data_IF_628651837363
#
_entry.id   IF_628651837363
#
_cell.length_a   1.000
_cell.length_b   1.000
_cell.length_c   1.000
_cell.angle_alpha   90.00
_cell.angle_beta   90.00
_cell.angle_gamma   90.00
#
_symmetry.space_group_name_H-M   'P 1'
#
loop_
_entity.id
_entity.type
_entity.pdbx_description
1 polymer ?
#
# COMPACT_ATOMS: atom_id res chain seq x y z
N UNK A 1 20.43 -38.42 7.87
CA UNK A 1 20.27 -37.48 6.82
C UNK A 1 19.10 -37.68 6.27
N UNK A 2 17.79 -37.54 7.13
CA UNK A 2 16.24 -37.25 6.05
C UNK A 2 16.20 -36.19 7.32
N UNK A 3 16.12 -35.57 7.51
CA UNK A 3 15.36 -34.27 7.99
C UNK A 3 14.96 -33.09 7.04
N UNK A 4 15.93 -33.02 6.25
CA UNK A 4 16.00 -31.57 5.11
C UNK A 4 14.57 -31.36 4.05
N UNK A 5 14.33 -32.67 3.84
CA UNK A 5 13.19 -33.13 3.11
C UNK A 5 12.14 -32.14 3.53
N UNK A 6 11.66 -32.45 4.98
CA UNK A 6 10.50 -32.21 5.20
C UNK A 6 10.02 -30.99 5.23
N UNK A 7 11.35 -29.82 5.51
CA UNK A 7 11.31 -28.28 5.83
C UNK A 7 10.85 -27.64 4.23
N UNK A 8 11.85 -28.44 3.37
CA UNK A 8 11.58 -27.85 2.01
C UNK A 8 10.36 -28.24 1.14
N UNK A 9 9.45 -29.21 1.73
CA UNK A 9 8.13 -29.17 1.26
C UNK A 9 6.95 -28.62 2.18
N UNK A 10 7.38 -28.48 3.24
CA UNK A 10 6.20 -27.49 4.03
C UNK A 10 6.81 -25.86 3.72
N UNK A 11 8.01 -25.71 3.33
CA UNK A 11 8.06 -24.11 2.65
C UNK A 11 7.66 -23.73 0.93
N UNK A 12 7.57 -25.17 0.52
CA UNK A 12 7.26 -24.80 -1.05
C UNK A 12 5.28 -24.88 -0.83
N UNK A 13 5.34 -25.36 0.38
CA UNK A 13 3.74 -25.57 0.13
C UNK A 13 2.74 -23.86 1.32
N UNK A 14 3.93 -23.64 2.29
CA UNK A 14 3.19 -22.67 3.16
C UNK A 14 3.72 -20.70 2.55
N UNK A 15 4.85 -21.28 1.32
CA UNK A 15 5.17 -20.06 0.93
C UNK A 15 3.72 -19.22 -0.19
N UNK A 16 3.28 -20.20 -1.11
CA UNK A 16 2.22 -19.13 -1.99
C UNK A 16 1.04 -18.81 -0.79
N UNK A 17 0.29 -19.43 0.02
CA UNK A 17 -0.19 -19.42 1.09
C UNK A 17 0.27 -17.71 1.76
N UNK A 18 1.09 -17.66 2.01
CA UNK A 18 1.63 -16.59 2.79
C UNK A 18 1.75 -15.23 1.45
N UNK A 19 2.29 -15.70 0.72
CA UNK A 19 1.94 -14.92 -0.44
C UNK A 19 0.59 -13.97 -0.80
N UNK A 20 -0.07 -14.91 -0.54
CA UNK A 20 -1.59 -14.99 -0.60
C UNK A 20 -2.08 -14.44 -0.25
N UNK A 21 -1.96 -14.58 0.73
CA UNK A 21 -2.62 -13.29 1.77
C UNK A 21 -2.08 -12.18 2.11
N UNK A 22 -0.26 -11.90 1.44
CA UNK A 22 -0.13 -10.70 1.61
C UNK A 22 -0.17 -10.02 0.79
N UNK A 23 -0.95 -10.53 -0.78
CA UNK A 23 -1.58 -9.91 -1.49
C UNK A 23 -2.57 -9.29 -1.49
N UNK A 24 -3.68 -10.54 -1.17
CA UNK A 24 -4.82 -9.99 -0.76
C UNK A 24 -4.96 -8.79 0.39
N UNK A 25 -4.08 -8.74 1.39
CA UNK A 25 -3.97 -7.80 2.59
C UNK A 25 -3.92 -6.33 1.53
N UNK A 26 -2.75 -6.14 0.89
CA UNK A 26 -2.27 -5.08 0.12
C UNK A 26 -3.48 -4.70 -0.60
N UNK A 27 -4.13 -5.88 -1.50
CA UNK A 27 -5.38 -5.07 -2.16
C UNK A 27 -6.24 -4.52 -1.59
N UNK A 28 -7.04 -5.10 0.02
CA UNK A 28 -7.91 -4.86 0.61
C UNK A 28 -7.42 -3.09 1.11
N UNK A 29 -6.05 -3.20 1.25
CA UNK A 29 -5.85 -1.83 2.13
C UNK A 29 -5.63 -0.63 0.64
N UNK A 30 -5.34 -0.80 -0.54
CA UNK A 30 -5.61 -0.04 -1.35
C UNK A 30 -6.56 0.41 -1.67
N UNK A 31 -7.79 -0.95 -1.95
CA UNK A 31 -9.54 -0.69 -1.94
C UNK A 31 -9.86 0.38 -1.52
N UNK A 32 -9.78 0.11 0.34
CA UNK A 32 -10.29 0.89 1.22
C UNK A 32 -9.91 2.54 0.92
N UNK A 33 -8.54 2.28 1.17
CA UNK A 33 -8.38 3.34 0.91
C UNK A 33 -8.28 4.72 0.02
N UNK A 34 -8.21 4.16 -1.31
CA UNK A 34 -8.85 4.39 -2.68
C UNK A 34 -10.51 4.79 -2.61
N UNK A 35 -11.04 3.68 -1.93
CA UNK A 35 -12.72 4.11 -1.81
C UNK A 35 -13.28 5.29 -0.76
N UNK A 36 -12.14 5.66 0.26
CA UNK A 36 -12.65 6.69 0.98
C UNK A 36 -12.39 7.77 0.50
N UNK A 37 -11.38 7.92 -0.41
CA UNK A 37 -10.71 9.33 -0.65
C UNK A 37 -11.87 10.04 -2.51
N UNK A 38 -12.17 8.04 -3.05
CA UNK A 38 -12.33 9.09 -4.38
C UNK A 38 -14.17 9.57 -4.20
N UNK A 39 -15.15 9.54 -3.55
CA UNK A 39 -15.78 10.41 -3.25
C UNK A 39 -16.13 12.20 -2.86
N UNK A 40 -14.34 12.27 -2.53
CA UNK A 40 -14.27 13.82 -2.07
C UNK A 40 -12.89 13.89 -2.70
N UNK A 41 -12.33 14.15 -3.96
CA UNK A 41 -11.46 14.38 -4.40
C UNK A 41 -10.38 15.73 -4.22
N UNK A 42 -11.84 16.92 -3.59
CA UNK A 42 -11.19 18.00 -3.17
C UNK A 42 -10.75 18.02 -1.73
N UNK A 43 -11.29 17.12 -1.18
CA UNK A 43 -10.67 16.48 0.40
C UNK A 43 -9.33 16.35 0.25
N UNK A 44 -9.09 14.89 -0.58
CA UNK A 44 -7.95 14.62 -0.92
C UNK A 44 -6.74 15.04 -1.31
N UNK A 45 -6.80 16.56 -2.38
CA UNK A 45 -6.52 17.31 -3.13
C UNK A 45 -5.76 18.29 -1.69
N UNK A 46 -7.20 18.35 -1.22
CA UNK A 46 -6.24 19.33 0.69
C UNK A 46 -5.76 18.71 1.39
N UNK A 47 -5.86 17.53 1.43
CA UNK A 47 -4.93 16.22 2.19
C UNK A 47 -3.49 16.49 1.35
N UNK A 48 -3.23 16.29 0.64
CA UNK A 48 -2.05 16.17 -0.22
C UNK A 48 -0.98 18.05 0.26
N UNK A 49 -2.23 18.93 0.36
CA UNK A 49 -1.84 20.44 0.28
C UNK A 49 -1.27 20.54 1.66
N UNK A 50 -2.00 19.70 2.53
CA UNK A 50 -1.51 20.09 4.03
C UNK A 50 -0.12 19.65 4.37
N UNK A 51 0.70 18.68 3.62
CA UNK A 51 2.07 18.23 3.66
C UNK A 51 2.87 19.48 3.24
N UNK A 52 2.22 20.73 2.19
CA UNK A 52 3.20 21.91 2.26
C UNK A 52 4.38 21.73 1.49
N UNK A 53 4.35 20.32 0.53
CA UNK A 53 5.32 19.97 0.01
C UNK A 53 5.27 20.46 -1.28
N UNK A 54 4.54 20.53 -2.15
CA UNK A 54 4.01 20.52 -3.07
C UNK A 54 3.16 22.19 -3.18
N UNK A 55 3.32 23.20 -4.53
CA UNK A 55 2.40 24.30 -4.87
C UNK A 55 0.98 23.94 -5.11
N UNK A 56 -0.10 25.05 -4.49
CA UNK A 56 -1.52 23.73 -4.63
C UNK A 56 -1.96 23.43 -5.61
N UNK A 57 -1.99 23.66 -6.62
CA UNK A 57 -2.50 23.46 -7.83
C UNK A 57 -1.70 21.83 -8.12
N UNK A 58 -0.51 21.47 -7.88
CA UNK A 58 0.23 20.35 -8.03
C UNK A 58 -0.24 19.43 -6.69
N UNK A 59 -0.31 20.29 -5.59
CA UNK A 59 -1.10 19.03 -4.53
C UNK A 59 -2.43 18.27 -5.01
N UNK A 60 -3.35 19.36 -5.08
CA UNK A 60 -4.11 19.22 -5.94
C UNK A 60 -4.55 18.06 -6.85
N UNK A 61 -3.30 17.78 -7.91
CA UNK A 61 -3.51 17.01 -9.15
C UNK A 61 -3.34 15.83 -8.60
N UNK A 62 -1.75 15.90 -7.76
CA UNK A 62 -1.65 14.46 -7.44
C UNK A 62 -2.90 14.05 -5.90
N UNK A 63 -3.42 14.84 -5.60
CA UNK A 63 -4.50 14.37 -4.77
C UNK A 63 -5.82 13.35 -4.88
N UNK A 64 -6.05 14.44 -5.96
CA UNK A 64 -7.22 13.64 -7.27
C UNK A 64 -7.20 12.49 -7.87
N UNK A 65 -5.36 12.40 -8.45
CA UNK A 65 -5.14 11.23 -8.86
C UNK A 65 -4.51 9.70 -7.98
N UNK A 66 -4.15 10.08 -6.48
CA UNK A 66 -3.70 9.37 -6.12
C UNK A 66 -5.06 8.08 -5.52
N UNK A 67 -6.52 8.34 -5.57
CA UNK A 67 -7.69 7.53 -5.05
C UNK A 67 -7.70 6.65 -6.29
N UNK A 68 -7.69 6.93 -7.55
CA UNK A 68 -7.69 6.21 -8.70
C UNK A 68 -6.39 4.91 -8.88
N UNK A 69 -5.27 5.64 -8.17
CA UNK A 69 -3.91 4.44 -8.52
C UNK A 69 -4.09 3.73 -7.46
N UNK A 70 -4.50 4.19 -6.42
CA UNK A 70 -4.68 2.93 -4.82
C UNK A 70 -5.88 2.62 -5.61
N UNK A 71 -7.79 2.28 -5.81
CA UNK A 71 -8.17 1.64 -6.41
C UNK A 71 -7.27 0.40 -7.82
N UNK A 72 -6.94 1.29 -8.28
CA UNK A 72 -6.05 0.46 -9.95
C UNK A 72 -5.12 -0.72 -8.85
N UNK A 73 -4.40 -0.36 -8.37
CA UNK A 73 -3.77 -1.26 -7.57
C UNK A 73 -4.19 -2.32 -6.68
N UNK A 74 -4.95 -1.90 -5.81
CA UNK A 74 -6.25 -2.79 -5.10
C UNK A 74 -6.44 -4.05 -6.10
N UNK A 75 -7.10 -3.41 -7.60
CA UNK A 75 -8.29 -4.39 -8.06
C UNK A 75 -7.07 -5.40 -8.80
N UNK A 76 -5.88 -4.77 -9.44
CA UNK A 76 -4.66 -5.39 -10.18
C UNK A 76 -4.30 -6.64 -8.86
N UNK A 77 -4.34 -6.04 -7.63
CA UNK A 77 -4.02 -7.29 -6.77
C UNK A 77 -4.44 -8.36 -6.40
N UNK A 78 -5.85 -7.81 -6.16
CA UNK A 78 -7.43 -8.95 -5.86
C UNK A 78 -7.25 -9.76 -7.31
N UNK A 79 -7.61 -9.47 -8.09
CA UNK A 79 -7.43 -10.28 -9.52
C UNK A 79 -5.93 -11.31 -9.44
N UNK A 80 -5.12 -10.79 -8.84
CA UNK A 80 -3.20 -11.21 -8.99
C UNK A 80 -3.18 -11.10 -10.21
N UNK A 81 -3.33 -9.72 -10.96
CA UNK A 81 -2.49 -9.47 -12.34
C UNK A 81 -1.30 -9.03 -12.32
N UNK A 82 -0.38 -9.16 -13.18
CA UNK A 82 0.97 -8.58 -12.47
C UNK A 82 1.52 -8.35 -11.60
N UNK A 83 1.40 -9.35 -10.71
CA UNK A 83 1.51 -9.39 -8.93
C UNK A 83 3.27 -8.60 -8.64
N UNK A 84 4.10 -8.89 -9.20
CA UNK A 84 5.50 -8.67 -9.31
C UNK A 84 5.45 -6.60 -9.75
N UNK A 85 4.55 -6.38 -10.10
CA UNK A 85 4.69 -4.97 -11.01
C UNK A 85 3.79 -4.09 -10.20
N UNK A 86 2.65 -4.30 -9.72
CA UNK A 86 1.55 -4.34 -8.56
C UNK A 86 2.48 -3.85 -7.20
N UNK A 87 3.04 -5.07 -6.81
CA UNK A 87 3.89 -4.64 -5.38
C UNK A 87 4.75 -4.20 -5.66
N UNK A 88 5.55 -4.05 -6.73
CA UNK A 88 6.30 -2.92 -7.05
C UNK A 88 6.26 -1.62 -7.02
N UNK A 89 5.36 -1.54 -7.50
CA UNK A 89 4.32 0.48 -7.53
C UNK A 89 3.44 0.60 -6.36
N UNK A 90 3.07 -0.54 -5.89
CA UNK A 90 2.91 -0.53 -4.13
C UNK A 90 3.89 0.02 -3.26
N UNK A 91 5.24 -0.75 -2.78
CA UNK A 91 6.03 -0.47 -2.22
C UNK A 91 7.24 1.26 -3.15
N UNK A 92 6.83 1.27 -3.86
CA UNK A 92 7.35 3.06 -3.95
C UNK A 92 6.39 4.28 -3.42
N UNK A 93 5.01 3.25 -3.89
CA UNK A 93 3.97 4.79 -3.07
C UNK A 93 4.32 4.38 -1.44
N UNK A 94 4.74 3.50 -0.59
CA UNK A 94 4.74 3.03 0.51
C UNK A 94 5.93 4.33 0.55
N UNK A 95 6.80 4.04 0.40
CA UNK A 95 8.13 4.58 0.71
C UNK A 95 7.67 6.13 0.35
N UNK A 96 6.99 6.78 -0.50
CA UNK A 96 6.26 8.13 -0.38
C UNK A 96 6.02 8.52 0.65
N UNK A 97 4.95 7.36 0.86
CA UNK A 97 3.81 8.01 2.14
C UNK A 97 4.56 8.34 3.50
N UNK A 98 5.52 6.69 3.54
CA UNK A 98 6.40 6.86 4.69
C UNK A 98 7.45 7.99 4.71
N UNK A 99 7.81 8.49 4.03
CA UNK A 99 8.85 9.87 3.73
C UNK A 99 7.85 11.25 4.10
N UNK A 100 6.26 10.90 3.42
CA UNK A 100 5.84 12.31 3.57
C UNK A 100 5.26 12.63 5.22
N UNK A 101 5.53 11.57 5.77
CA UNK A 101 4.68 11.60 7.12
C UNK A 101 5.85 12.01 8.14
N UNK A 102 7.20 11.34 8.05
CA UNK A 102 8.33 11.53 8.28
C UNK A 102 8.64 13.02 8.27
N UNK A 103 8.64 13.53 7.29
CA UNK A 103 8.59 15.05 6.74
C UNK A 103 7.72 15.71 7.59
N UNK A 104 6.72 15.39 7.66
CA UNK A 104 5.41 16.50 8.51
C UNK A 104 5.68 16.23 9.35
N UNK A 105 6.17 15.16 10.17
CA UNK A 105 6.34 14.93 11.54
C UNK A 105 7.54 15.71 11.81
N UNK A 106 9.22 15.72 11.14
CA UNK A 106 10.05 16.39 11.59
C UNK A 106 9.88 17.83 10.94
N UNK A 107 8.95 18.77 11.12
CA UNK A 107 8.37 19.82 11.06
C UNK A 107 7.24 20.37 11.90
N UNK A 108 6.95 19.40 12.71
CA UNK A 108 5.77 19.30 13.21
C UNK A 108 4.66 20.12 13.36
N UNK A 109 4.44 19.59 11.58
CA UNK A 109 2.61 19.75 10.92
C UNK A 109 1.77 19.18 12.20
N UNK A 110 0.34 19.21 11.88
CA UNK A 110 -0.58 19.05 12.75
C UNK A 110 -1.73 18.15 11.41
N UNK A 111 -1.23 17.11 10.85
CA UNK A 111 -2.17 17.00 9.85
C UNK A 111 -2.39 15.59 9.97
N UNK A 112 -3.50 15.04 10.12
CA UNK A 112 -4.08 13.81 9.37
C UNK A 112 -3.13 13.14 8.02
N UNK A 113 -2.21 12.32 8.15
CA UNK A 113 -2.24 11.57 6.52
C UNK A 113 -2.98 10.95 5.71
N UNK A 114 -3.93 10.47 6.19
CA UNK A 114 -4.88 10.63 5.04
C UNK A 114 -4.99 9.01 4.56
N UNK A 115 -3.68 8.39 4.78
CA UNK A 115 -4.30 6.63 4.16
C UNK A 115 -5.67 5.98 4.82
N UNK A 116 -6.06 5.80 5.63
CA UNK A 116 -7.50 5.42 6.10
C UNK A 116 -8.68 6.75 6.41
N UNK A 117 -8.35 8.10 6.46
CA UNK A 117 -9.00 8.75 6.36
C UNK A 117 -9.21 9.91 5.29
N UNK A 118 -9.87 11.19 5.40
CA UNK A 118 -9.99 12.01 4.05
C UNK A 118 -8.48 12.74 4.35
N UNK A 119 -8.16 12.97 5.70
CA UNK A 119 -6.69 13.35 5.94
C UNK A 119 -6.70 15.09 6.19
N UNK A 120 -5.77 15.76 5.85
CA UNK A 120 -5.96 16.99 5.60
C UNK A 120 -5.41 17.80 7.47
N UNK A 121 -5.37 19.18 7.68
CA UNK A 121 -5.25 19.84 8.96
C UNK A 121 -5.74 19.11 9.98
N UNK A 122 -5.37 18.90 11.23
CA UNK A 122 -6.43 18.32 12.43
C UNK A 122 -6.36 19.79 13.47
N UNK A 123 -7.58 19.90 13.96
CA UNK A 123 -7.70 21.14 14.90
C UNK A 123 -6.66 21.02 16.00
N UNK A 124 -7.12 22.30 16.37
CA UNK A 124 -5.93 22.41 17.47
C UNK A 124 -6.15 21.74 18.87
N UNK A 125 -5.49 21.05 19.34
CA UNK A 125 -5.07 20.15 20.47
C UNK A 125 -5.59 18.96 20.06
N UNK A 126 -5.86 18.22 18.80
CA UNK A 126 -5.62 17.16 18.54
C UNK A 126 -4.24 16.36 17.90
N UNK A 127 -3.79 15.68 18.77
CA UNK A 127 -2.11 14.70 18.29
C UNK A 127 -2.39 14.49 17.03
N UNK A 128 -1.32 14.23 16.34
CA UNK A 128 -1.27 13.63 15.11
C UNK A 128 -0.61 11.78 15.68
N UNK A 129 -1.54 10.73 14.51
CA UNK A 129 -0.84 9.30 15.38
C UNK A 129 0.44 8.86 14.19
N UNK A 130 1.47 10.08 14.43
CA UNK A 130 2.70 9.63 12.71
C UNK A 130 3.49 7.98 13.54
N UNK A 131 3.62 8.04 14.45
CA UNK A 131 4.16 7.10 14.25
C UNK A 131 3.61 5.64 14.49
N UNK A 132 2.49 5.60 14.59
CA UNK A 132 1.27 4.04 13.95
C UNK A 132 1.16 4.42 12.72
N UNK A 133 0.79 5.65 12.13
CA UNK A 133 1.26 5.69 10.92
C UNK A 133 2.03 5.07 9.55
N UNK A 134 3.42 5.26 10.13
CA UNK A 134 4.53 4.93 10.25
C UNK A 134 4.60 3.56 10.26
N UNK A 135 4.34 3.01 11.48
CA UNK A 135 4.71 1.65 11.68
C UNK A 135 3.43 0.46 10.90
N UNK A 136 2.45 1.06 10.69
CA UNK A 136 1.65 0.15 9.66
C UNK A 136 1.93 0.50 8.00
N UNK A 137 2.29 1.58 8.00
CA UNK A 137 2.60 1.38 6.36
C UNK A 137 4.17 0.96 6.45
N UNK A 138 5.16 0.53 7.13
CA UNK A 138 6.24 -0.32 6.84
C UNK A 138 5.63 -1.81 7.36
N UNK A 139 4.46 -1.97 7.68
CA UNK A 139 4.25 -3.19 7.82
C UNK A 139 3.65 -3.71 6.56
N UNK A 140 2.81 -2.90 5.64
CA UNK A 140 2.27 -3.21 4.47
C UNK A 140 3.50 -3.08 3.21
N UNK A 141 4.71 -1.88 3.60
CA UNK A 141 5.78 -2.13 2.80
C UNK A 141 6.37 -3.57 2.93
N UNK A 142 7.22 -4.45 4.08
CA UNK A 142 7.10 -5.58 4.30
C UNK A 142 6.31 -6.71 3.54
N UNK A 143 4.87 -6.75 3.35
CA UNK A 143 4.08 -7.45 2.98
C UNK A 143 4.53 -7.24 0.92
N UNK A 144 4.52 -5.78 0.50
CA UNK A 144 5.06 -5.75 -0.62
C UNK A 144 6.61 -6.58 -1.37
N UNK A 145 7.55 -6.44 -0.47
CA UNK A 145 8.40 -7.08 -0.19
C UNK A 145 8.24 -8.34 -0.16
N UNK A 146 7.48 -8.85 0.87
CA UNK A 146 7.59 -10.40 0.86
C UNK A 146 6.61 -11.17 -1.01
N UNK A 147 6.07 -10.27 -1.47
CA UNK A 147 5.32 -10.52 -2.74
C UNK A 147 6.48 -10.12 -4.20
N UNK A 148 7.63 -9.34 -3.66
CA UNK A 148 8.73 -8.76 -4.89
C UNK A 148 9.54 -10.13 -4.16
N UNK A 149 9.85 -10.27 -3.80
CA UNK A 149 10.94 -11.49 -3.65
C UNK A 149 10.79 -13.02 -3.95
N UNK A 150 8.88 -13.09 -3.27
CA UNK A 150 8.04 -14.48 -3.88
C UNK A 150 6.83 -13.99 -4.29
N UNK A 151 6.86 -13.87 -5.64
CA UNK A 151 5.56 -13.39 -6.52
C UNK A 151 4.73 -14.37 -6.72
N UNK A 152 4.81 -15.54 -6.63
CA UNK A 152 4.20 -16.54 -6.65
C UNK A 152 3.04 -16.77 -5.76
N UNK A 153 1.88 -16.48 -6.07
CA UNK A 153 0.54 -16.33 -4.90
C UNK A 153 -0.26 -17.44 -5.97
N UNK A 154 -1.20 -18.45 -5.04
CA UNK A 154 -1.87 -18.90 -5.74
C UNK A 154 -3.12 -18.15 -5.77
N UNK A 155 -4.05 -18.94 -7.17
CA UNK A 155 -5.34 -18.01 -7.61
C UNK A 155 -4.78 -16.35 -8.25
N UNK A 156 -3.63 -16.46 -8.64
CA UNK A 156 -3.45 -15.46 -9.70
C UNK A 156 -3.64 -15.65 -11.34
N UNK A 157 -4.06 -14.50 -11.68
CA UNK A 157 -4.09 -14.26 -13.36
C UNK A 157 -2.64 -14.64 -13.79
N UNK A 158 -2.04 -14.37 -13.39
CA UNK A 158 -0.22 -14.09 -13.43
C UNK A 158 -0.14 -16.01 -13.75
N UNK A 159 -0.53 -16.73 -12.54
CA UNK A 159 -0.15 -18.59 -12.87
C UNK A 159 -0.81 -19.01 -13.81
N UNK A 160 -2.22 -18.57 -14.44
CA UNK A 160 -3.08 -19.14 -15.57
C UNK A 160 -2.26 -18.32 -17.09
N UNK A 161 -2.04 -17.14 -17.57
CA UNK A 161 -1.42 -17.00 -18.30
C UNK A 161 0.26 -17.30 -18.39
N UNK A 162 0.79 -17.81 -17.14
CA UNK A 162 2.27 -18.30 -17.40
C UNK A 162 2.45 -19.65 -17.46
N UNK A 163 1.61 -20.24 -17.45
CA UNK A 163 1.39 -21.65 -17.66
C UNK A 163 2.25 -22.89 -16.21
N UNK A 164 2.12 -22.10 -15.37
CA UNK A 164 2.34 -22.61 -14.05
C UNK A 164 1.60 -23.81 -13.73
N UNK A 165 1.92 -25.38 -14.07
CA UNK A 165 1.15 -26.63 -13.52
C UNK A 165 0.86 -26.21 -12.38
N UNK A 166 0.11 -26.22 -11.22
CA UNK A 166 0.19 -26.33 -9.67
C UNK A 166 0.37 -27.34 -8.79
#
# INVERSE_FOLDING_TARGET
MSMTTGLGARRATVLPWVSTVARLGLAVVWLVAGGLKVGDLAAAGRAVSAYQIFPYEVAKAIGAAQPFLELALGLLLLVGLAVRLSAGISAVLLVVFIAGIISAWARGLQIDCGCFSSGGELGAGVDPAYGWDVARDIGFLLLSGVLLWWPRSRFSIDSVLMGDEL
#
